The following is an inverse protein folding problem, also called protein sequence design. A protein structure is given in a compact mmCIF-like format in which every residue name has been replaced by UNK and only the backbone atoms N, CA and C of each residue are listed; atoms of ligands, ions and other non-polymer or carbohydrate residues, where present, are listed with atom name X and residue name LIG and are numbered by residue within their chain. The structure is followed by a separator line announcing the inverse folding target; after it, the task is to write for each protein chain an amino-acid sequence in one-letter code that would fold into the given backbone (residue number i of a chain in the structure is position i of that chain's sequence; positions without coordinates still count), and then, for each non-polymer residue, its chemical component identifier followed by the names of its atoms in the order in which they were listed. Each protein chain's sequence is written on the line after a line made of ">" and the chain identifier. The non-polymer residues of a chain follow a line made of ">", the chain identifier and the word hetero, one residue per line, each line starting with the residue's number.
data_IF_954486669905
#
_entry.id   IF_954486669905
#
_cell.length_a   1.000
_cell.length_b   1.000
_cell.length_c   1.000
_cell.angle_alpha   90.00
_cell.angle_beta   90.00
_cell.angle_gamma   90.00
#
_symmetry.space_group_name_H-M   'P 1'
#
loop_
_entity.id
_entity.type
_entity.pdbx_description
1 polymer ?
#
# COMPACT_ATOMS: atom_id res chain seq x y z
N UNK A 1 11.08 2.64 15.02
CA UNK A 1 10.31 1.54 14.51
C UNK A 1 11.68 0.82 13.35
N UNK A 2 11.86 2.32 12.11
CA UNK A 2 12.75 1.70 10.93
C UNK A 2 14.11 1.82 10.74
N UNK A 3 14.54 2.36 11.72
CA UNK A 3 16.29 2.87 11.77
C UNK A 3 17.07 2.10 11.63
N UNK A 4 17.05 0.62 11.59
CA UNK A 4 17.61 -0.70 11.04
C UNK A 4 17.57 -0.74 9.40
N UNK A 5 16.16 -0.03 9.05
CA UNK A 5 16.05 -0.21 7.35
C UNK A 5 16.91 1.03 7.05
N UNK A 6 18.17 0.69 6.74
CA UNK A 6 19.39 2.29 6.25
C UNK A 6 18.70 1.92 4.34
N UNK A 7 19.34 2.87 3.63
CA UNK A 7 19.82 3.20 2.37
C UNK A 7 19.96 1.74 1.57
N UNK A 8 20.22 0.64 2.15
CA UNK A 8 20.83 -0.28 0.94
C UNK A 8 19.22 -1.14 1.03
N UNK A 9 18.12 -0.89 1.64
CA UNK A 9 16.81 -1.46 1.31
C UNK A 9 15.87 -1.03 -0.49
N UNK A 10 17.19 0.26 -0.45
CA UNK A 10 16.78 0.51 -1.79
C UNK A 10 16.90 -0.08 -3.19
N UNK A 11 18.06 -0.85 -2.51
CA UNK A 11 18.57 -1.74 -3.73
C UNK A 11 17.23 -2.69 -4.28
N UNK A 12 17.01 -3.78 -3.13
CA UNK A 12 16.36 -4.39 -2.92
C UNK A 12 14.82 -4.52 -3.35
N UNK A 13 14.30 -3.11 -2.89
CA UNK A 13 12.99 -2.67 -3.16
C UNK A 13 12.63 -2.65 -4.88
N UNK A 14 13.37 -2.43 -6.04
CA UNK A 14 13.01 -2.81 -7.20
C UNK A 14 12.80 -4.16 -7.43
N UNK A 15 13.56 -5.13 -6.75
CA UNK A 15 13.60 -6.92 -7.04
C UNK A 15 12.22 -7.37 -6.31
N UNK A 16 12.26 -6.69 -5.32
CA UNK A 16 10.82 -7.25 -4.77
C UNK A 16 9.50 -6.81 -5.26
N UNK A 17 9.59 -5.77 -5.90
CA UNK A 17 8.60 -5.39 -7.18
C UNK A 17 8.26 -5.67 -8.40
N UNK A 18 9.64 -6.33 -8.81
CA UNK A 18 9.45 -7.13 -10.13
C UNK A 18 9.24 -8.22 -9.78
N UNK A 19 9.28 -9.30 -8.41
CA UNK A 19 9.36 -10.17 -8.33
C UNK A 19 8.28 -11.22 -8.86
N UNK A 20 6.68 -10.42 -8.81
CA UNK A 20 5.52 -11.57 -9.31
C UNK A 20 5.39 -11.23 -10.41
N UNK A 21 5.96 -10.58 -11.34
CA UNK A 21 5.98 -10.75 -12.82
C UNK A 21 7.12 -11.55 -13.37
N UNK A 22 8.73 -11.70 -12.66
CA UNK A 22 9.05 -12.75 -12.87
C UNK A 22 9.36 -13.82 -12.72
N UNK A 23 8.35 -14.00 -11.66
CA UNK A 23 8.52 -15.22 -11.16
C UNK A 23 7.29 -15.89 -10.53
N UNK A 24 6.28 -15.19 -10.67
CA UNK A 24 4.35 -15.37 -10.70
C UNK A 24 4.33 -16.78 -11.33
N UNK A 25 3.73 -18.33 -10.61
CA UNK A 25 3.42 -19.11 -11.13
C UNK A 25 2.44 -19.44 -10.79
N UNK A 26 1.67 -20.65 -11.41
CA UNK A 26 0.18 -21.67 -10.63
C UNK A 26 0.25 -22.00 -9.50
N UNK A 27 1.85 -22.34 -9.29
CA UNK A 27 2.45 -23.34 -8.24
C UNK A 27 2.02 -22.52 -7.07
N UNK A 28 1.94 -21.26 -7.16
CA UNK A 28 1.53 -20.35 -5.58
C UNK A 28 0.13 -20.19 -6.06
N UNK A 29 -1.05 -20.77 -6.61
CA UNK A 29 -1.91 -20.10 -6.24
C UNK A 29 -3.43 -21.31 -5.02
N UNK A 30 -2.50 -22.16 -4.46
CA UNK A 30 -3.13 -22.95 -3.21
C UNK A 30 -2.95 -21.57 -2.45
N UNK A 31 -4.11 -21.51 -1.47
CA UNK A 31 -4.17 -20.50 -0.52
C UNK A 31 -3.01 -19.91 0.35
N UNK A 32 -2.04 -21.25 1.01
CA UNK A 32 -0.75 -21.07 2.15
C UNK A 32 -0.36 -20.22 0.97
N UNK A 33 0.32 -20.28 0.33
CA UNK A 33 1.08 -19.70 -0.61
C UNK A 33 0.44 -17.76 -1.35
N UNK A 34 -0.68 -17.46 -0.91
CA UNK A 34 -1.37 -16.23 -1.13
C UNK A 34 -0.48 -15.25 -0.85
N UNK A 35 -0.39 -15.15 0.47
CA UNK A 35 0.50 -14.42 1.55
C UNK A 35 1.86 -13.86 0.55
N UNK A 36 2.88 -14.51 -0.27
CA UNK A 36 3.85 -13.92 -1.10
C UNK A 36 3.56 -13.59 -2.21
N UNK A 37 2.41 -12.88 -2.73
CA UNK A 37 2.26 -12.48 -4.05
C UNK A 37 2.43 -13.35 -5.12
N UNK A 38 3.19 -14.02 -4.93
CA UNK A 38 3.58 -14.76 -6.57
C UNK A 38 2.57 -15.88 -7.33
N UNK A 39 1.01 -15.60 -7.05
CA UNK A 39 0.04 -16.00 -7.64
C UNK A 39 -0.46 -15.50 -8.80
N UNK A 40 -0.43 -16.58 -9.74
CA UNK A 40 -1.63 -15.83 -10.76
C UNK A 40 -2.61 -15.80 -11.04
N UNK A 41 -3.33 -16.29 -10.09
CA UNK A 41 -4.97 -15.72 -10.25
C UNK A 41 -4.93 -15.25 -8.84
N UNK A 42 -5.72 -14.04 -8.43
CA UNK A 42 -6.08 -13.35 -7.15
C UNK A 42 -6.91 -14.12 -6.44
N UNK A 43 -7.33 -14.49 -5.57
CA UNK A 43 -7.87 -14.98 -4.03
C UNK A 43 -9.33 -13.67 -4.66
N UNK A 44 -10.62 -14.31 -4.16
CA UNK A 44 -11.82 -13.84 -4.46
C UNK A 44 -11.80 -13.21 -2.69
N UNK A 45 -11.25 -11.66 -2.69
CA UNK A 45 -10.93 -11.35 -1.51
C UNK A 45 -11.24 -9.18 -2.04
N UNK A 46 -11.53 -8.64 -1.44
CA UNK A 46 -11.52 -6.91 -1.97
C UNK A 46 -10.42 -6.43 -1.57
N UNK A 47 -9.70 -6.59 -0.48
CA UNK A 47 -8.68 -5.86 0.53
C UNK A 47 -7.57 -7.38 0.36
N UNK A 48 -7.23 -7.91 -1.12
CA UNK A 48 -5.86 -8.63 -1.12
C UNK A 48 -4.31 -7.50 -1.09
N UNK A 49 -3.68 -7.48 -0.10
CA UNK A 49 -2.29 -7.05 -0.28
C UNK A 49 -1.53 -7.90 0.73
N UNK A 50 -0.37 -8.78 -0.46
CA UNK A 50 0.37 -9.92 -0.23
C UNK A 50 1.53 -9.10 0.37
N UNK A 51 2.59 -9.56 0.36
CA UNK A 51 3.98 -9.40 1.00
C UNK A 51 4.86 -8.91 -0.35
N UNK A 52 4.65 -9.66 -1.34
CA UNK A 52 4.99 -9.10 -2.89
C UNK A 52 3.75 -8.33 -3.71
N UNK A 53 3.62 -7.13 -4.50
CA UNK A 53 5.37 -6.24 -4.25
C UNK A 53 5.61 -5.42 -2.92
N UNK A 54 4.11 -5.25 -2.32
CA UNK A 54 4.18 -4.39 -0.98
C UNK A 54 5.43 -3.83 -0.46
N UNK A 55 6.02 -4.65 0.03
CA UNK A 55 7.38 -4.77 0.50
C UNK A 55 8.19 -3.80 0.69
N UNK A 56 8.75 -4.07 -1.04
CA UNK A 56 9.44 -3.20 -1.40
C UNK A 56 8.66 -2.18 -1.81
N UNK A 57 7.31 -1.01 -1.83
CA UNK A 57 7.09 -0.09 -1.32
C UNK A 57 7.19 0.22 -0.24
N UNK A 58 7.51 -0.10 1.21
CA UNK A 58 7.92 -0.45 2.21
C UNK A 58 8.96 0.15 2.71
N UNK A 59 9.92 -0.68 1.78
CA UNK A 59 11.51 -0.32 1.80
C UNK A 59 11.67 0.67 0.96
N UNK A 60 11.29 0.93 0.17
CA UNK A 60 11.10 2.51 -0.64
C UNK A 60 10.98 3.76 0.30
N UNK A 61 9.56 3.95 0.99
CA UNK A 61 9.46 4.76 1.90
C UNK A 61 10.40 4.56 3.16
N UNK A 62 10.36 4.10 3.22
CA UNK A 62 11.74 3.89 4.43
C UNK A 62 13.23 4.36 4.44
N UNK A 63 13.30 3.84 3.19
CA UNK A 63 14.99 3.83 2.65
C UNK A 63 14.60 5.62 2.22
N UNK A 64 13.95 6.15 1.84
CA UNK A 64 14.09 7.83 1.51
C UNK A 64 13.61 8.24 2.66
N UNK A 65 13.23 7.85 3.48
CA UNK A 65 12.90 7.94 5.24
C UNK A 65 13.95 8.43 6.08
N UNK A 66 15.08 7.16 5.70
CA UNK A 66 16.03 7.42 6.59
C UNK A 66 16.98 8.13 5.69
N UNK A 67 17.48 8.42 4.57
CA UNK A 67 18.25 9.87 3.59
C UNK A 67 18.03 10.90 4.19
N UNK A 68 16.52 10.99 3.77
CA UNK A 68 15.84 12.31 4.48
C UNK A 68 15.81 12.82 5.49
N UNK A 69 16.32 12.09 6.58
CA UNK A 69 16.56 12.09 8.07
C UNK A 69 18.33 12.83 8.54
N UNK A 70 18.74 12.14 7.72
CA UNK A 70 20.14 12.95 7.27
C UNK A 70 20.50 14.40 7.05
N UNK A 71 19.34 14.46 6.52
CA UNK A 71 19.47 16.08 6.11
C UNK A 71 18.47 17.08 6.67
N UNK A 72 18.00 16.21 7.61
CA UNK A 72 16.96 16.85 8.49
C UNK A 72 15.78 17.41 7.75
N UNK A 73 15.34 15.92 6.59
CA UNK A 73 14.06 16.84 5.98
C UNK A 73 14.08 17.76 5.45
N UNK A 74 15.19 18.50 4.87
CA UNK A 74 15.46 19.81 4.42
C UNK A 74 15.19 20.11 2.70
N UNK A 75 15.21 19.37 1.84
CA UNK A 75 14.64 19.25 0.57
C UNK A 75 13.03 19.05 1.07
N UNK A 76 12.00 18.51 1.79
CA UNK A 76 10.90 18.77 2.08
C UNK A 76 10.30 19.92 2.34
N UNK A 77 11.32 21.00 3.17
CA UNK A 77 10.61 22.10 3.65
C UNK A 77 9.95 23.30 2.50
N UNK A 78 10.38 23.05 1.52
CA UNK A 78 9.49 23.54 0.45
C UNK A 78 8.04 23.14 0.19
N UNK A 79 8.01 21.97 0.53
CA UNK A 79 6.61 21.43 0.15
C UNK A 79 5.31 21.91 1.19
N UNK A 80 3.96 22.08 0.23
CA UNK A 80 3.18 23.09 1.01
C UNK A 80 2.80 21.75 2.11
N UNK A 81 2.24 22.63 2.83
CA UNK A 81 1.96 21.58 4.24
C UNK A 81 0.38 21.47 3.98
N UNK A 82 -0.09 19.76 3.60
CA UNK A 82 -1.31 19.37 3.15
C UNK A 82 -1.71 19.05 4.09
N UNK A 83 -2.04 20.01 5.37
CA UNK A 83 -3.15 19.51 6.17
C UNK A 83 -4.14 18.69 6.10
N UNK A 84 -5.01 18.53 5.31
CA UNK A 84 -6.21 17.51 5.13
C UNK A 84 -5.73 15.99 5.18
N UNK A 85 -4.23 16.25 4.47
CA UNK A 85 -3.61 14.77 4.09
C UNK A 85 -3.33 14.40 5.10
N UNK A 86 -2.45 15.41 6.00
CA UNK A 86 -1.85 15.01 7.55
C UNK A 86 -3.20 14.50 7.95
N UNK A 87 -3.91 15.02 8.38
CA UNK A 87 -5.44 14.31 9.17
C UNK A 87 -5.42 13.39 9.12
N UNK A 88 -5.76 12.93 7.63
CA UNK A 88 -6.60 12.00 6.81
C UNK A 88 -5.21 10.16 7.57
N UNK A 89 -4.23 10.98 7.31
CA UNK A 89 -2.99 9.74 7.67
C UNK A 89 -2.54 9.56 9.10
N UNK A 90 -3.13 10.54 10.38
CA UNK A 90 -3.60 10.47 11.77
C UNK A 90 -4.51 9.26 11.90
N UNK A 91 -5.60 8.98 11.14
CA UNK A 91 -6.66 8.29 11.64
C UNK A 91 -7.11 7.16 10.94
N UNK A 92 -6.02 6.74 9.75
CA UNK A 92 -6.28 5.98 8.44
C UNK A 92 -6.57 4.50 8.27
N UNK A 93 -6.68 3.86 9.95
CA UNK A 93 -7.80 2.95 9.90
C UNK A 93 -8.96 3.13 10.25
N UNK A 94 -9.50 4.39 10.80
CA UNK A 94 -10.64 4.78 11.02
C UNK A 94 -11.51 5.26 9.79
N UNK A 95 -10.64 5.90 8.66
CA UNK A 95 -11.37 6.26 7.33
C UNK A 95 -11.25 5.09 6.83
N UNK A 96 -10.43 3.94 6.88
CA UNK A 96 -10.51 2.91 6.58
C UNK A 96 -11.63 2.04 6.85
N UNK A 97 -12.19 2.02 7.88
CA UNK A 97 -13.39 1.53 8.41
C UNK A 97 -14.68 2.24 7.70
N UNK A 98 -14.66 3.34 8.06
CA UNK A 98 -15.69 3.98 7.63
C UNK A 98 -16.15 4.16 6.08
N UNK A 99 -15.15 4.05 4.97
CA UNK A 99 -15.13 4.60 3.65
C UNK A 99 -16.28 3.12 3.20
N UNK A 100 -16.10 1.76 3.74
CA UNK A 100 -17.18 1.04 2.66
C UNK A 100 -18.62 0.71 3.22
N UNK A 101 -18.86 0.96 4.50
CA UNK A 101 -20.08 1.36 4.92
C UNK A 101 -20.96 2.21 3.90
N UNK A 102 -20.34 3.47 4.29
CA UNK A 102 -20.39 5.10 3.03
C UNK A 102 -21.08 4.65 1.85
N UNK A 103 -19.72 4.03 1.15
CA UNK A 103 -19.96 3.71 -0.23
C UNK A 103 -20.92 2.81 -0.95
N UNK A 104 -21.22 1.40 0.29
CA UNK A 104 -22.43 1.05 -0.07
C UNK A 104 -23.37 1.41 0.12
N UNK A 105 -23.60 2.22 1.44
CA UNK A 105 -25.20 3.37 1.67
C UNK A 105 -24.87 4.33 0.20
N UNK A 106 -24.51 5.26 0.17
CA UNK A 106 -23.99 5.82 -1.22
C UNK A 106 -24.69 5.08 -2.63
N UNK A 107 -23.97 4.07 -2.64
CA UNK A 107 -24.34 3.80 -3.58
C UNK A 107 -26.04 2.77 -3.75
N UNK A 108 -25.94 2.07 -3.04
CA UNK A 108 -27.79 1.50 -2.59
C UNK A 108 -28.47 2.90 -3.12
N UNK A 109 -28.03 3.68 -2.11
CA UNK A 109 -29.37 5.08 -2.24
C UNK A 109 -29.32 5.49 -3.76
N UNK A 110 -28.65 5.61 -4.72
CA UNK A 110 -28.61 6.14 -5.79
C UNK A 110 -29.31 5.10 -6.61
N UNK A 111 -28.89 3.95 -6.61
CA UNK A 111 -29.71 2.59 -7.07
C UNK A 111 -31.37 2.94 -6.66
N UNK A 112 -31.99 2.99 -5.82
CA UNK A 112 -32.68 3.35 -5.48
C UNK A 112 -33.52 4.57 -6.48
N UNK A 113 -32.93 5.59 -6.44
CA UNK A 113 -33.01 7.29 -7.20
C UNK A 113 -33.51 6.94 -8.59
N UNK A 114 -32.55 5.50 -9.15
CA UNK A 114 -33.04 5.57 -10.83
C UNK A 114 -34.41 5.13 -11.32
N UNK A 115 -35.03 5.78 -11.77
CA UNK A 115 -36.11 5.31 -12.11
C UNK A 115 -36.40 4.36 -13.22
N UNK A 116 -37.38 3.38 -13.12
CA UNK A 116 -37.38 2.05 -13.50
C UNK A 116 -37.38 2.34 -15.43
#
# INVERSE_FOLDING_TARGET
>A
MFRHLRAWVLVLAPLAIAAPQLWGRAFFNPPWWNWTGLITQKPITEDYAPLLPWIGVLWIGAGLGWLLSRVEFRPLRHLPAVRPLAFLGRWPLTIYMLHQPVLVSVTWFLGLMRPM
#
